data_IF_110762110541
#
_entry.id   IF_110762110541
#
_cell.length_a   1.000
_cell.length_b   1.000
_cell.length_c   1.000
_cell.angle_alpha   90.00
_cell.angle_beta   90.00
_cell.angle_gamma   90.00
#
_symmetry.space_group_name_H-M   'P 1'
#
loop_
_entity.id
_entity.type
_entity.pdbx_description
1 polymer ?
#
# COMPACT_ATOMS: atom_id res chain seq x y z
N UNK A 1 13.16 -41.92 -2.80
CA UNK A 1 13.22 -40.34 -3.51
C UNK A 1 11.67 -39.88 -2.67
N UNK A 2 11.94 -39.12 -1.63
CA UNK A 2 10.94 -38.13 -1.22
C UNK A 2 11.27 -36.75 -1.47
N UNK A 3 10.52 -35.73 -2.69
CA UNK A 3 10.11 -34.66 -2.37
C UNK A 3 9.81 -33.62 -1.61
N UNK A 4 10.60 -32.65 -1.68
CA UNK A 4 10.53 -32.41 -0.42
C UNK A 4 9.10 -31.48 -0.37
N UNK A 5 8.56 -31.63 0.66
CA UNK A 5 7.20 -30.60 0.31
C UNK A 5 7.55 -29.27 0.39
N UNK A 6 6.66 -28.52 -0.27
CA UNK A 6 6.93 -27.39 -0.47
C UNK A 6 6.36 -26.32 0.47
N UNK A 7 6.29 -25.47 1.60
CA UNK A 7 5.99 -24.84 2.41
C UNK A 7 4.86 -24.37 1.67
N UNK A 8 3.19 -25.09 2.18
CA UNK A 8 2.36 -24.25 1.84
C UNK A 8 2.18 -23.07 2.37
N UNK A 9 2.34 -21.77 1.12
CA UNK A 9 1.93 -20.40 2.20
C UNK A 9 0.83 -20.65 2.54
N UNK A 10 0.64 -20.39 3.99
CA UNK A 10 -0.52 -19.76 4.98
C UNK A 10 -1.27 -18.50 4.59
N UNK A 11 -2.37 -18.95 3.56
CA UNK A 11 -3.40 -17.75 2.67
C UNK A 11 -3.68 -17.40 4.25
N UNK A 12 -3.41 -15.74 3.73
CA UNK A 12 -4.17 -14.77 4.90
C UNK A 12 -5.61 -13.93 4.42
N UNK A 13 -6.60 -15.34 5.05
CA UNK A 13 -7.90 -14.58 4.59
C UNK A 13 -8.16 -13.75 5.02
N UNK A 14 -7.98 -12.80 5.89
CA UNK A 14 -7.71 -11.01 5.94
C UNK A 14 -7.40 -10.38 5.22
N UNK A 15 -6.47 -10.65 4.45
CA UNK A 15 -5.75 -10.06 3.11
C UNK A 15 -6.44 -10.32 2.04
N UNK A 16 -6.74 -11.78 1.54
CA UNK A 16 -7.85 -11.73 0.25
C UNK A 16 -8.86 -11.15 0.73
N UNK A 17 -9.58 -10.92 1.77
CA UNK A 17 -10.94 -10.31 1.80
C UNK A 17 -10.57 -8.80 1.99
N UNK A 18 -9.62 -8.11 2.38
CA UNK A 18 -9.37 -6.56 2.29
C UNK A 18 -9.07 -6.55 0.41
N UNK A 19 -8.67 -7.34 -0.21
CA UNK A 19 -8.19 -7.10 -1.61
C UNK A 19 -9.77 -7.52 -2.26
N UNK A 20 -10.76 -8.02 -1.98
CA UNK A 20 -11.94 -8.41 -2.71
C UNK A 20 -12.69 -6.86 -2.17
N UNK A 21 -12.87 -6.09 -0.72
CA UNK A 21 -12.76 -5.27 -0.45
C UNK A 21 -12.98 -4.23 -1.10
N UNK A 22 -11.38 -3.58 -1.18
CA UNK A 22 -10.73 -2.53 -2.32
C UNK A 22 -11.09 -2.96 -4.01
N UNK A 23 -11.09 -3.88 -4.45
CA UNK A 23 -11.28 -4.44 -5.51
C UNK A 23 -12.54 -3.44 -5.95
N UNK A 24 -13.91 -4.05 -4.77
CA UNK A 24 -15.24 -3.67 -5.33
C UNK A 24 -15.54 -2.62 -4.79
N UNK A 25 -14.91 -1.90 -4.07
CA UNK A 25 -15.21 -0.24 -3.64
C UNK A 25 -14.47 0.42 -4.90
N UNK A 26 -13.38 0.06 -4.98
CA UNK A 26 -12.98 0.67 -6.36
C UNK A 26 -13.64 0.69 -7.88
N UNK A 27 -14.41 -0.34 -8.40
CA UNK A 27 -15.30 -0.44 -9.44
C UNK A 27 -16.66 0.41 -9.12
N UNK A 28 -17.38 -0.01 -7.58
CA UNK A 28 -17.93 1.55 -7.42
C UNK A 28 -18.12 2.43 -7.54
N UNK A 29 -16.68 2.98 -6.91
CA UNK A 29 -16.51 4.43 -6.65
C UNK A 29 -16.17 4.95 -8.62
N UNK A 30 -15.84 3.86 -9.42
CA UNK A 30 -15.57 4.96 -11.19
C UNK A 30 -16.78 4.13 -12.04
N UNK A 31 -17.48 3.40 -11.44
CA UNK A 31 -19.11 3.20 -12.70
C UNK A 31 -20.04 3.28 -11.96
N UNK A 32 -20.20 4.09 -10.47
CA UNK A 32 -21.65 4.84 -10.20
C UNK A 32 -21.54 5.86 -11.52
N UNK A 33 -23.10 5.93 -11.91
CA UNK A 33 -23.69 7.14 -13.15
C UNK A 33 -23.71 8.48 -12.01
N UNK A 34 -23.80 8.04 -10.60
CA UNK A 34 -24.49 9.88 -9.89
C UNK A 34 -22.55 9.68 -8.63
N UNK A 35 -22.82 11.60 -9.09
CA UNK A 35 -21.76 12.00 -7.52
C UNK A 35 -22.05 10.87 -6.43
N UNK A 36 -21.91 9.59 -5.65
CA UNK A 36 -21.98 9.39 -4.73
C UNK A 36 -20.88 9.50 -3.70
N UNK A 37 -21.20 10.42 -3.28
CA UNK A 37 -20.46 10.71 -1.11
C UNK A 37 -20.76 9.03 -0.46
N UNK A 38 -20.46 8.67 -1.08
CA UNK A 38 -20.08 6.77 -0.11
C UNK A 38 -18.86 6.95 0.46
N UNK A 39 -19.21 6.43 1.52
CA UNK A 39 -18.32 5.89 2.51
C UNK A 39 -16.97 4.77 1.44
N UNK A 40 -17.61 4.44 0.16
CA UNK A 40 -16.49 3.36 -0.27
C UNK A 40 -15.63 4.19 -0.76
N UNK A 41 -15.73 5.84 -1.12
CA UNK A 41 -14.74 6.72 -1.75
C UNK A 41 -13.21 6.33 -0.60
N UNK A 42 -13.92 7.30 0.18
CA UNK A 42 -13.18 7.16 1.65
C UNK A 42 -12.58 6.15 2.14
N UNK A 43 -13.20 4.76 2.06
CA UNK A 43 -12.38 3.57 2.58
C UNK A 43 -11.94 2.70 1.60
N UNK A 44 -11.58 3.33 0.38
CA UNK A 44 -11.04 2.40 -0.46
C UNK A 44 -9.66 2.57 -0.45
N UNK A 45 -9.29 4.25 -0.05
CA UNK A 45 -7.39 4.28 -0.24
C UNK A 45 -7.04 4.15 1.49
N UNK A 46 -7.52 3.69 2.38
CA UNK A 46 -6.98 3.24 3.37
C UNK A 46 -6.96 1.26 3.48
N UNK A 47 -7.94 1.33 2.81
CA UNK A 47 -7.81 -0.45 2.23
C UNK A 47 -6.81 -0.46 1.45
N UNK A 48 -6.52 0.20 0.18
CA UNK A 48 -5.21 -0.05 -0.50
C UNK A 48 -4.11 0.21 0.57
N UNK A 49 -3.40 1.23 1.32
CA UNK A 49 -2.50 1.53 2.14
C UNK A 49 -2.75 0.77 3.35
N UNK A 50 -3.61 -0.37 3.82
CA UNK A 50 -3.12 -1.35 4.20
C UNK A 50 -2.82 -2.47 3.91
N UNK A 51 -3.13 -2.92 2.65
CA UNK A 51 -2.82 -3.85 1.35
C UNK A 51 -1.31 -3.97 0.76
N UNK A 52 -1.35 -2.64 0.95
CA UNK A 52 0.34 -2.76 0.21
C UNK A 52 1.21 -2.77 1.47
N UNK A 53 1.12 -2.00 2.39
CA UNK A 53 1.69 -2.00 3.96
C UNK A 53 2.13 -3.06 4.23
N UNK A 54 1.07 -4.04 4.39
CA UNK A 54 0.77 -5.50 4.91
C UNK A 54 1.78 -6.65 3.75
N UNK A 55 1.77 -6.45 2.38
CA UNK A 55 2.67 -6.89 1.71
C UNK A 55 4.25 -6.34 1.54
N UNK A 56 4.14 -5.16 1.59
CA UNK A 56 5.43 -4.96 1.95
C UNK A 56 6.32 -5.43 3.11
N UNK A 57 5.43 -5.73 4.29
CA UNK A 57 5.88 -6.10 5.33
C UNK A 57 5.87 -7.58 5.29
N UNK A 58 5.59 -8.30 4.70
CA UNK A 58 5.60 -9.88 4.18
C UNK A 58 6.92 -9.76 3.16
N UNK A 59 6.48 -8.98 2.70
CA UNK A 59 7.79 -9.09 1.09
C UNK A 59 9.38 -8.86 1.81
N UNK A 60 9.41 -7.75 3.24
CA UNK A 60 10.72 -7.23 3.71
C UNK A 60 11.08 -8.98 4.95
N UNK A 61 10.00 -9.27 5.66
CA UNK A 61 10.49 -10.73 6.55
C UNK A 61 10.85 -12.03 5.65
N UNK A 62 10.59 -11.64 4.75
CA UNK A 62 10.98 -12.93 3.51
C UNK A 62 11.94 -12.39 3.11
N UNK A 63 12.44 -11.40 2.83
CA UNK A 63 13.73 -10.82 2.23
C UNK A 63 15.27 -10.98 3.42
N UNK A 64 14.60 -10.40 4.42
CA UNK A 64 15.48 -10.34 5.89
C UNK A 64 16.22 -11.52 5.74
N UNK A 65 14.95 -12.67 5.78
CA UNK A 65 15.80 -14.21 5.92
C UNK A 65 16.13 -14.58 4.96
N UNK A 66 16.41 -13.97 3.84
CA UNK A 66 17.34 -14.24 2.71
C UNK A 66 19.07 -13.48 2.80
N UNK A 67 19.00 -12.46 3.60
CA UNK A 67 20.14 -11.68 3.88
C UNK A 67 20.02 -10.63 3.67
N UNK A 68 18.93 -10.00 2.33
CA UNK A 68 18.94 -9.10 2.00
C UNK A 68 19.00 -7.86 2.23
N UNK A 69 19.56 -6.69 1.95
CA UNK A 69 19.70 -5.30 2.65
C UNK A 69 18.67 -4.75 2.46
N UNK A 70 19.06 -3.43 3.51
CA UNK A 70 18.00 -2.86 3.63
C UNK A 70 17.46 -1.39 2.38
N UNK A 71 18.85 -1.09 1.89
CA UNK A 71 18.77 -0.26 0.44
C UNK A 71 18.26 -0.98 -0.78
N UNK A 72 18.84 -2.28 -0.55
CA UNK A 72 18.71 -2.91 -1.73
C UNK A 72 17.10 -3.28 -1.87
N UNK A 73 16.40 -3.51 -0.57
CA UNK A 73 14.97 -3.40 -1.18
C UNK A 73 14.54 -2.36 -1.37
N UNK A 74 14.83 -0.99 -0.81
CA UNK A 74 13.84 -0.04 -1.13
C UNK A 74 14.16 0.50 -2.60
N UNK A 75 15.62 0.21 -2.78
CA UNK A 75 15.91 0.68 -4.07
C UNK A 75 14.97 -0.12 -5.13
N UNK A 76 14.71 -1.43 -5.17
CA UNK A 76 13.88 -2.23 -6.01
C UNK A 76 12.46 -2.12 -5.92
N UNK A 77 11.76 -1.75 -4.51
CA UNK A 77 10.51 -1.43 -4.31
C UNK A 77 10.36 0.01 -4.81
N UNK A 78 11.04 1.10 -4.96
CA UNK A 78 11.00 2.22 -5.38
C UNK A 78 11.19 2.24 -6.60
N UNK A 79 12.15 1.45 -7.45
CA UNK A 79 11.66 1.23 -8.86
C UNK A 79 10.40 0.33 -9.32
N UNK A 80 10.09 -0.24 -8.77
CA UNK A 80 8.78 -0.67 -9.12
C UNK A 80 7.68 0.03 -9.17
N UNK A 81 7.53 0.21 -7.88
CA UNK A 81 6.34 1.94 -7.51
C UNK A 81 6.72 2.94 -8.81
N UNK A 82 7.89 3.13 -8.98
CA UNK A 82 8.35 4.07 -10.02
C UNK A 82 7.68 3.66 -11.38
N UNK A 83 7.85 2.51 -12.01
CA UNK A 83 7.23 2.04 -13.19
C UNK A 83 6.31 1.62 -13.02
N UNK A 84 5.31 1.81 -11.69
CA UNK A 84 3.49 1.47 -11.35
C UNK A 84 3.01 3.33 -12.18
N UNK A 85 4.20 3.89 -11.15
CA UNK A 85 3.51 5.17 -11.66
C UNK A 85 3.50 5.65 -13.27
N UNK A 86 4.88 5.78 -13.68
CA UNK A 86 4.99 5.75 -15.10
C UNK A 86 3.58 5.31 -16.05
N UNK A 87 3.50 3.82 -15.47
CA UNK A 87 2.45 3.07 -16.57
C UNK A 87 0.99 3.41 -15.92
N UNK A 88 0.80 4.13 -15.24
CA UNK A 88 -0.44 5.07 -14.59
C UNK A 88 -0.59 6.07 -15.39
N UNK A 89 0.34 6.57 -15.45
CA UNK A 89 0.77 8.44 -16.42
C UNK A 89 -0.13 7.84 -17.86
N UNK A 90 1.25 7.04 -18.59
CA UNK A 90 0.45 6.49 -19.97
C UNK A 90 -0.62 6.08 -19.93
N UNK A 91 -1.10 5.22 -19.06
CA UNK A 91 -2.50 4.61 -19.33
C UNK A 91 -3.88 5.91 -18.79
N UNK A 92 -3.54 6.59 -18.18
CA UNK A 92 -4.32 7.83 -17.66
C UNK A 92 -4.17 9.07 -18.87
N UNK A 93 -3.06 9.10 -19.81
CA UNK A 93 -2.93 9.87 -21.04
C UNK A 93 -4.14 9.15 -22.34
N UNK A 94 -4.12 8.11 -22.13
CA UNK A 94 -5.39 7.23 -23.20
C UNK A 94 -6.36 6.87 -22.54
N UNK A 95 -6.72 6.74 -21.28
CA UNK A 95 -7.98 6.72 -20.53
C UNK A 95 -8.26 8.11 -19.68
N UNK A 96 -9.06 9.07 -19.86
CA UNK A 96 -9.27 10.19 -19.47
C UNK A 96 -10.89 9.90 -18.40
N UNK A 97 -11.37 8.77 -18.32
CA UNK A 97 -12.47 8.43 -17.34
C UNK A 97 -12.22 7.52 -16.37
N UNK A 98 -11.27 7.21 -16.09
CA UNK A 98 -10.56 6.29 -15.03
C UNK A 98 -9.70 6.38 -13.71
N UNK A 99 -9.60 7.19 -13.31
CA UNK A 99 -8.65 7.54 -12.11
C UNK A 99 -8.01 5.91 -12.54
N UNK A 100 -6.25 6.34 -12.48
CA UNK A 100 -5.53 4.80 -13.01
C UNK A 100 -4.90 4.63 -11.45
N UNK A 101 -5.66 4.08 -10.21
CA UNK A 101 -5.03 3.66 -9.30
C UNK A 101 -3.57 2.89 -9.03
N UNK A 102 -3.09 2.82 -10.39
CA UNK A 102 -1.60 2.86 -10.29
C UNK A 102 -0.74 3.25 -10.01
N UNK A 103 -1.17 5.30 -9.89
CA UNK A 103 -0.51 5.82 -9.50
C UNK A 103 -0.27 6.23 -7.96
N UNK A 104 -1.57 6.03 -7.50
CA UNK A 104 -1.77 5.60 -6.02
C UNK A 104 -0.91 4.34 -5.30
N UNK A 105 -1.11 2.95 -6.19
CA UNK A 105 -0.16 2.42 -5.81
C UNK A 105 1.06 2.40 -5.44
N UNK A 106 1.67 2.93 -6.62
CA UNK A 106 3.21 3.14 -7.29
C UNK A 106 3.78 4.11 -6.17
N UNK A 107 3.16 4.89 -5.83
CA UNK A 107 3.60 6.60 -4.86
C UNK A 107 3.41 5.65 -3.92
N UNK A 108 2.57 4.87 -3.15
CA UNK A 108 2.45 4.11 -1.57
C UNK A 108 3.62 2.99 -1.49
N UNK A 109 3.82 2.80 -2.72
CA UNK A 109 5.61 1.25 -2.51
C UNK A 109 6.62 2.18 -2.41
N UNK A 110 6.63 3.21 -3.17
CA UNK A 110 7.97 3.95 -2.63
C UNK A 110 7.88 4.59 -1.48
N UNK A 111 6.67 5.22 -1.08
CA UNK A 111 6.59 5.40 0.56
C UNK A 111 6.82 4.61 1.60
N UNK A 112 5.67 3.69 1.45
CA UNK A 112 5.76 2.85 2.31
C UNK A 112 7.17 1.82 2.95
N UNK A 113 8.04 1.56 1.05
CA UNK A 113 9.43 0.37 1.48
C UNK A 113 10.05 1.01 2.49
N UNK A 114 10.33 2.40 2.52
CA UNK A 114 11.47 3.07 3.55
C UNK A 114 10.80 2.37 4.84
N UNK A 115 9.57 2.85 5.19
CA UNK A 115 8.79 2.85 6.57
C UNK A 115 8.67 1.59 7.01
N UNK A 116 8.72 0.29 6.09
CA UNK A 116 8.47 -0.88 6.78
C UNK A 116 10.12 -1.62 7.16
N UNK A 117 10.75 -1.22 6.37
CA UNK A 117 12.48 -1.24 6.48
C UNK A 117 12.95 -0.81 8.27
N UNK A 118 12.43 0.38 8.10
CA UNK A 118 12.57 0.96 9.10
C UNK A 118 12.25 0.57 10.38
N UNK A 119 10.49 0.16 10.43
CA UNK A 119 10.14 -0.35 11.23
C UNK A 119 10.38 -1.76 11.85
N UNK A 120 11.21 -2.59 10.83
CA UNK A 120 12.33 -3.76 11.15
C UNK A 120 12.87 -3.59 11.39
N UNK A 121 13.58 -2.33 11.43
CA UNK A 121 15.01 -1.87 12.38
C UNK A 121 14.61 -1.87 13.62
N UNK A 122 13.47 -1.33 14.30
CA UNK A 122 13.17 -0.56 15.34
C UNK A 122 12.94 -1.90 16.36
N UNK A 123 13.25 -1.72 17.58
CA UNK A 123 13.64 -2.79 18.54
C UNK A 123 12.47 -3.40 18.83
N UNK A 124 11.16 -2.27 19.14
CA UNK A 124 9.58 -2.34 19.20
C UNK A 124 8.85 -2.01 18.32
N UNK A 125 9.01 -2.35 16.86
CA UNK A 125 7.73 -2.44 16.14
C UNK A 125 6.57 -1.80 16.51
N UNK A 126 5.67 -2.11 17.28
CA UNK A 126 4.45 -2.03 17.64
C UNK A 126 4.70 -0.32 18.21
N UNK A 127 5.34 0.08 18.82
CA UNK A 127 5.55 1.65 19.57
C UNK A 127 6.27 2.69 18.24
N UNK A 128 6.86 1.93 17.39
CA UNK A 128 6.85 3.33 16.26
C UNK A 128 5.94 3.05 15.45
N UNK A 129 5.40 2.17 15.40
CA UNK A 129 4.12 1.95 14.53
C UNK A 129 2.71 3.27 14.95
N UNK A 130 2.80 2.42 16.48
CA UNK A 130 1.75 3.84 17.34
C UNK A 130 2.39 5.11 17.57
N UNK A 131 3.66 5.22 17.42
CA UNK A 131 4.48 6.82 17.44
C UNK A 131 4.04 7.49 16.07
N UNK A 132 4.38 6.98 15.12
CA UNK A 132 3.97 7.08 13.33
C UNK A 132 2.46 7.50 13.35
N UNK A 133 1.51 6.38 14.10
CA UNK A 133 0.02 6.69 13.88
C UNK A 133 -0.36 7.89 14.87
N UNK A 134 0.23 8.25 16.24
CA UNK A 134 -0.21 9.39 16.79
C UNK A 134 0.86 10.72 15.90
N UNK A 135 1.91 10.46 15.33
CA UNK A 135 1.70 11.61 14.81
C UNK A 135 1.17 12.21 13.79
N UNK A 136 0.98 11.15 12.85
CA UNK A 136 0.07 11.15 11.71
C UNK A 136 -1.32 11.91 12.25
N UNK A 137 -2.33 11.24 13.34
CA UNK A 137 -3.17 11.96 14.13
C UNK A 137 -3.11 13.70 14.45
N UNK A 138 -1.35 13.96 15.17
CA UNK A 138 -1.09 15.16 15.32
C UNK A 138 -0.98 16.06 14.56
N UNK A 139 -0.78 15.62 13.10
CA UNK A 139 -0.77 16.44 11.89
C UNK A 139 -2.27 16.84 10.94
N UNK A 140 -3.02 15.61 11.05
CA UNK A 140 -4.09 15.96 10.67
C UNK A 140 -5.02 17.25 10.98
N UNK A 141 -5.36 17.85 12.04
CA UNK A 141 -5.88 19.39 12.18
C UNK A 141 -5.22 20.05 11.65
N UNK A 142 -3.80 20.30 11.32
CA UNK A 142 -3.74 21.23 10.46
C UNK A 142 -3.12 20.88 8.75
N UNK A 143 -3.71 19.68 8.43
CA UNK A 143 -3.52 19.36 7.10
C UNK A 143 -4.96 20.16 6.71
N UNK A 144 -6.33 19.49 7.53
CA UNK A 144 -7.31 20.20 7.13
C UNK A 144 -7.57 21.42 7.06
N UNK A 145 -6.60 22.10 8.34
CA UNK A 145 -7.00 23.70 7.99
C UNK A 145 -6.35 24.06 7.35
N UNK A 146 -4.81 23.83 6.41
CA UNK A 146 -4.16 24.24 5.03
C UNK A 146 -4.94 23.80 3.65
N UNK A 147 -6.06 23.25 3.89
CA UNK A 147 -6.41 22.75 2.73
C UNK A 147 -8.39 23.98 2.49
N UNK A 148 -8.16 24.91 3.54
CA UNK A 148 -9.26 25.82 3.38
C UNK A 148 -8.82 27.19 2.62
N UNK A 149 -7.80 26.83 2.04
CA UNK A 149 -7.21 28.34 1.77
C UNK A 149 -6.78 28.09 0.25
#
# INVERSE_FOLDING_TARGET
MTTPARPRSRRLLGLDLARGLAVCTMILAHTSPWPIDLPAEYLTAPLFATLVGASLHLAWSAAQARGTSGLAFVADNGFRGACLVAIGEVLQSAYQFIDVVLQTLGLLTIVLAPVVVLLGRAARPGRAALAGASALWLISPFVMEASRH
#
